data_IF_826037811936
#
_entry.id   IF_826037811936
#
_cell.length_a   1.000
_cell.length_b   1.000
_cell.length_c   1.000
_cell.angle_alpha   90.00
_cell.angle_beta   90.00
_cell.angle_gamma   90.00
#
_symmetry.space_group_name_H-M   'P 1'
#
loop_
_entity.id
_entity.type
_entity.pdbx_description
1 polymer ?
#
# COMPACT_ATOMS: atom_id res chain seq x y z
N UNK A 1 11.11 -11.79 13.66
CA UNK A 1 11.09 -11.64 14.89
C UNK A 1 10.60 -12.88 16.10
N UNK A 2 11.34 -13.46 16.86
CA UNK A 2 10.86 -14.38 17.29
C UNK A 2 9.70 -14.07 18.93
N UNK A 3 8.85 -14.64 19.59
CA UNK A 3 8.16 -14.45 21.07
C UNK A 3 8.82 -13.38 21.83
N UNK A 4 10.55 -13.96 21.83
CA UNK A 4 10.88 -13.13 23.01
C UNK A 4 11.68 -11.85 22.40
N UNK A 5 11.81 -11.82 21.21
CA UNK A 5 12.65 -10.41 21.03
C UNK A 5 11.34 -9.41 20.54
N UNK A 6 9.65 -9.72 20.74
CA UNK A 6 8.52 -9.35 20.58
C UNK A 6 8.90 -8.94 21.90
N UNK A 7 8.64 -9.22 22.68
CA UNK A 7 8.04 -9.07 24.18
C UNK A 7 9.98 -8.25 24.73
N UNK A 8 10.47 -8.00 24.49
CA UNK A 8 11.85 -7.46 24.88
C UNK A 8 11.70 -5.82 23.76
N UNK A 9 11.29 -5.92 22.80
CA UNK A 9 10.70 -4.49 22.16
C UNK A 9 9.81 -3.95 22.69
N UNK A 10 8.59 -4.50 23.54
CA UNK A 10 7.42 -4.18 23.97
C UNK A 10 8.01 -3.24 24.97
N UNK A 11 8.86 -4.28 26.10
CA UNK A 11 9.49 -4.05 27.29
C UNK A 11 10.29 -2.31 27.40
N UNK A 12 10.94 -2.71 26.24
CA UNK A 12 11.76 -1.16 25.47
C UNK A 12 11.08 0.04 25.36
N UNK A 13 9.94 -0.57 24.59
CA UNK A 13 8.96 0.72 24.49
C UNK A 13 8.44 1.61 25.38
N UNK A 14 7.63 0.71 26.48
CA UNK A 14 7.08 0.76 27.69
C UNK A 14 8.19 1.67 28.29
N UNK A 15 9.40 1.44 28.73
CA UNK A 15 10.24 1.88 29.30
C UNK A 15 10.73 3.65 28.62
N UNK A 16 11.20 3.56 27.47
CA UNK A 16 10.78 4.62 26.68
C UNK A 16 9.65 5.95 26.59
N UNK A 17 8.62 5.06 26.66
CA UNK A 17 7.70 6.15 26.28
C UNK A 17 7.40 6.76 28.35
N UNK A 18 7.83 5.77 29.15
CA UNK A 18 7.83 6.04 30.61
C UNK A 18 8.76 7.76 30.62
N UNK A 19 10.04 7.45 30.20
CA UNK A 19 11.02 8.49 29.87
C UNK A 19 11.00 9.52 29.37
N UNK A 20 10.40 9.52 28.23
CA UNK A 20 9.66 10.49 27.20
C UNK A 20 8.44 11.18 28.13
N UNK A 21 7.51 10.93 28.55
CA UNK A 21 6.50 11.23 29.57
C UNK A 21 7.27 12.14 30.94
N UNK A 22 8.15 11.53 31.68
CA UNK A 22 8.85 11.76 32.44
C UNK A 22 9.59 13.32 32.11
N UNK A 23 10.14 13.10 30.84
CA UNK A 23 11.31 14.46 30.83
C UNK A 23 10.31 15.73 30.39
N UNK A 24 9.00 15.54 29.32
CA UNK A 24 8.25 16.36 28.92
C UNK A 24 7.94 17.02 30.46
N UNK A 25 7.02 16.01 31.62
CA UNK A 25 6.32 16.48 32.71
C UNK A 25 4.76 16.57 32.58
N UNK A 26 4.69 15.78 33.80
CA UNK A 26 3.23 15.43 33.76
C UNK A 26 2.25 17.00 33.79
N UNK A 27 1.55 17.51 33.08
CA UNK A 27 0.93 18.89 33.14
C UNK A 27 0.73 19.11 34.53
N UNK A 28 0.75 20.18 35.40
CA UNK A 28 0.56 20.03 36.70
C UNK A 28 -1.39 19.63 37.10
N UNK A 29 -1.61 19.53 37.69
CA UNK A 29 -2.70 19.02 38.49
C UNK A 29 -3.50 20.36 38.89
N UNK A 30 -4.51 21.40 37.80
CA UNK A 30 -5.38 22.13 37.79
C UNK A 30 -6.23 21.81 39.15
N UNK A 31 -6.16 23.40 39.88
CA UNK A 31 -7.31 23.16 41.35
C UNK A 31 -8.41 23.13 40.44
N UNK A 32 -9.47 21.94 40.94
CA UNK A 32 -11.05 21.86 40.60
C UNK A 32 -10.91 20.85 39.39
N UNK A 33 -9.15 19.99 38.55
CA UNK A 33 -9.57 18.74 37.78
C UNK A 33 -9.35 17.48 39.22
N UNK A 34 -10.50 16.38 38.86
CA UNK A 34 -10.49 15.12 39.63
C UNK A 34 -8.60 14.47 39.05
N UNK A 35 -8.19 14.52 39.91
CA UNK A 35 -6.48 14.18 40.39
C UNK A 35 -6.76 12.42 39.76
N UNK A 36 -7.81 11.59 39.81
CA UNK A 36 -7.97 10.30 39.48
C UNK A 36 -8.44 10.50 37.69
N UNK A 37 -8.70 11.54 37.52
CA UNK A 37 -9.31 11.75 35.81
C UNK A 37 -7.92 11.74 34.94
N UNK A 38 -7.19 12.81 35.96
CA UNK A 38 -5.82 13.65 35.32
C UNK A 38 -4.87 12.13 35.40
N UNK A 39 -4.82 11.27 36.46
CA UNK A 39 -4.05 10.39 35.99
C UNK A 39 -4.62 9.17 34.93
N UNK A 40 -5.51 8.41 35.22
CA UNK A 40 -5.93 7.98 33.79
C UNK A 40 -6.18 8.43 32.45
N UNK A 41 -5.67 9.46 32.35
CA UNK A 41 -5.66 10.49 30.97
C UNK A 41 -4.07 9.91 30.56
N UNK A 42 -2.99 10.47 31.90
CA UNK A 42 -1.35 10.49 31.80
C UNK A 42 -1.42 9.07 31.19
N UNK A 43 -2.04 7.94 31.87
CA UNK A 43 -1.63 6.63 31.76
C UNK A 43 -2.00 5.93 30.43
N UNK A 44 -3.11 6.74 30.01
CA UNK A 44 -3.35 6.13 28.41
C UNK A 44 -2.79 6.83 27.32
N UNK A 45 -2.08 8.17 27.70
CA UNK A 45 -0.91 8.58 26.34
C UNK A 45 0.52 8.03 26.75
N UNK A 46 0.82 7.32 27.95
CA UNK A 46 2.37 6.60 27.86
C UNK A 46 2.09 5.45 27.48
N UNK A 47 0.68 4.54 27.80
CA UNK A 47 0.22 3.52 26.89
C UNK A 47 0.38 3.50 25.19
N UNK A 48 -0.10 4.48 25.02
CA UNK A 48 -0.34 5.05 23.46
C UNK A 48 0.98 5.18 22.83
N UNK A 49 2.19 5.70 23.74
CA UNK A 49 3.41 6.38 22.93
C UNK A 49 3.68 4.97 23.06
N UNK A 50 3.85 4.20 24.11
CA UNK A 50 4.61 2.39 24.01
C UNK A 50 4.10 1.53 23.07
N UNK A 51 2.70 1.90 22.86
CA UNK A 51 2.28 1.22 21.56
C UNK A 51 2.88 1.50 20.21
N UNK A 52 2.90 3.24 20.08
CA UNK A 52 3.83 3.22 18.60
C UNK A 52 4.95 3.12 18.43
N UNK A 53 5.77 3.27 19.74
CA UNK A 53 6.89 2.88 20.14
C UNK A 53 7.33 1.40 19.79
N UNK A 54 6.28 0.53 20.63
CA UNK A 54 7.03 -0.74 20.00
C UNK A 54 6.14 -1.40 18.59
N UNK A 55 5.27 -0.91 18.31
CA UNK A 55 4.90 -0.40 16.80
C UNK A 55 6.42 -0.35 16.41
N UNK A 56 6.76 0.89 16.09
CA UNK A 56 8.19 1.45 15.68
C UNK A 56 9.67 0.12 15.46
N UNK A 57 9.51 -0.31 16.90
CA UNK A 57 10.64 -1.28 16.94
C UNK A 57 10.05 -2.89 16.23
N UNK A 58 8.73 -3.70 16.41
CA UNK A 58 8.55 -4.52 15.59
C UNK A 58 8.86 -4.00 14.19
N UNK A 59 8.00 -2.90 13.80
CA UNK A 59 8.39 -2.44 12.16
C UNK A 59 7.07 -3.15 11.01
N UNK A 60 6.85 -3.12 10.41
CA UNK A 60 5.86 -3.65 8.99
C UNK A 60 5.78 -5.19 9.46
N UNK A 61 4.13 -5.83 9.45
CA UNK A 61 3.61 -6.95 9.46
C UNK A 61 2.92 -7.65 8.65
N UNK A 62 2.31 -6.31 7.75
CA UNK A 62 1.22 -6.49 7.13
C UNK A 62 1.71 -5.71 5.87
N UNK A 63 1.46 -6.33 4.36
CA UNK A 63 1.33 -6.03 3.19
C UNK A 63 0.27 -6.13 2.65
N UNK A 64 -0.35 -5.30 2.26
CA UNK A 64 -1.43 -5.11 1.16
C UNK A 64 -1.21 -4.19 -0.04
N UNK A 65 -1.74 -4.88 -0.98
CA UNK A 65 -2.31 -4.23 -2.75
C UNK A 65 -3.43 -3.79 -2.63
N UNK A 66 -3.28 -2.48 -2.58
CA UNK A 66 -4.68 -1.51 -3.15
C UNK A 66 -4.62 -1.17 -4.66
N UNK A 67 -5.61 -1.82 -5.20
CA UNK A 67 -5.74 -1.12 -7.09
C UNK A 67 -6.63 0.21 -6.50
N UNK A 68 -6.32 0.99 -7.44
CA UNK A 68 -6.72 2.47 -6.71
C UNK A 68 -7.88 3.06 -8.24
N UNK A 69 -7.44 2.92 -9.38
CA UNK A 69 -8.31 3.63 -10.54
C UNK A 69 -7.27 2.88 -12.14
N UNK A 70 -7.99 2.13 -12.94
CA UNK A 70 -8.08 1.56 -13.74
C UNK A 70 -8.30 3.59 -15.38
N UNK A 71 -7.28 3.49 -16.08
CA UNK A 71 -7.53 4.63 -16.73
C UNK A 71 -6.74 3.78 -17.99
N UNK A 72 -7.85 4.31 -19.54
CA UNK A 72 -7.57 3.94 -20.41
C UNK A 72 -6.71 4.96 -21.27
N UNK A 73 -5.39 4.60 -21.72
CA UNK A 73 -4.14 5.56 -22.48
C UNK A 73 -4.50 6.37 -23.70
N UNK A 74 -5.81 5.78 -24.50
CA UNK A 74 -5.87 6.91 -25.10
C UNK A 74 -7.01 7.86 -25.20
N UNK A 75 -8.01 7.59 -23.84
CA UNK A 75 -9.01 8.37 -23.40
C UNK A 75 -9.42 9.25 -22.29
N UNK A 76 -7.93 8.73 -21.30
CA UNK A 76 -7.59 9.00 -20.27
C UNK A 76 -9.31 9.17 -19.09
N UNK A 77 -9.69 8.10 -19.37
CA UNK A 77 -11.04 7.81 -18.70
C UNK A 77 -10.91 6.76 -17.92
N UNK A 78 -11.35 7.48 -16.46
CA UNK A 78 -10.93 6.41 -15.36
C UNK A 78 -12.16 5.83 -14.86
N UNK A 79 -11.77 4.28 -14.42
CA UNK A 79 -12.76 3.23 -14.04
C UNK A 79 -12.04 3.18 -12.30
N UNK A 80 -12.67 3.01 -11.66
CA UNK A 80 -12.61 2.88 -10.03
C UNK A 80 -12.51 1.63 -10.03
N UNK A 81 -12.14 0.76 -10.22
CA UNK A 81 -11.80 -1.25 -9.29
C UNK A 81 -13.28 -1.44 -8.22
N UNK A 82 -13.44 -2.76 -8.06
CA UNK A 82 -14.05 -3.03 -7.19
C UNK A 82 -13.19 -2.92 -5.35
N UNK A 83 -13.82 -2.37 -4.35
CA UNK A 83 -12.90 -2.66 -3.14
C UNK A 83 -12.30 -4.09 -3.33
N UNK A 84 -11.46 -4.15 -2.50
CA UNK A 84 -10.81 -5.19 -2.00
C UNK A 84 -10.47 -6.58 -3.01
N UNK A 85 -10.18 -5.70 -4.59
CA UNK A 85 -10.07 -7.04 -5.86
C UNK A 85 -8.76 -7.42 -5.20
N UNK A 86 -9.08 -8.88 -5.66
CA UNK A 86 -8.04 -9.81 -5.44
C UNK A 86 -7.52 -10.48 -6.62
N UNK A 87 -8.09 -10.13 -7.79
CA UNK A 87 -8.07 -10.33 -9.49
C UNK A 87 -8.34 -8.63 -9.98
N UNK A 88 -7.24 -8.32 -10.87
CA UNK A 88 -7.45 -7.25 -11.68
C UNK A 88 -7.75 -7.33 -13.00
N UNK A 89 -8.36 -7.27 -13.66
CA UNK A 89 -9.14 -7.27 -15.05
C UNK A 89 -8.43 -5.98 -16.03
N UNK A 90 -7.55 -5.65 -17.35
CA UNK A 90 -7.92 -4.80 -17.81
C UNK A 90 -7.59 -4.87 -19.43
N UNK A 91 -7.92 -3.89 -20.18
CA UNK A 91 -7.91 -4.44 -21.48
C UNK A 91 -6.54 -3.85 -22.03
N UNK A 92 -6.42 -4.30 -22.94
CA UNK A 92 -5.05 -3.62 -24.41
C UNK A 92 -5.11 -2.05 -24.07
N UNK A 93 -4.14 -1.61 -23.78
CA UNK A 93 -3.76 0.00 -23.91
C UNK A 93 -4.63 0.86 -22.68
N UNK A 94 -4.89 0.06 -21.58
CA UNK A 94 -5.28 0.38 -20.40
C UNK A 94 -4.13 0.03 -18.95
N UNK A 95 -3.86 0.83 -18.22
CA UNK A 95 -3.43 1.03 -16.94
C UNK A 95 -3.89 1.21 -15.56
N UNK A 96 -3.35 0.59 -14.68
CA UNK A 96 -3.93 0.93 -13.40
C UNK A 96 -3.33 1.13 -12.43
N UNK A 97 -3.60 1.92 -11.27
CA UNK A 97 -2.97 2.43 -10.40
C UNK A 97 -2.77 1.47 -9.12
N UNK A 98 -1.74 1.11 -8.68
CA UNK A 98 -2.13 0.37 -7.30
C UNK A 98 -1.05 1.06 -6.38
N UNK A 99 -1.52 1.09 -4.90
CA UNK A 99 -0.67 1.20 -3.56
C UNK A 99 -0.69 0.24 -3.13
N UNK A 100 0.39 0.51 -1.95
CA UNK A 100 1.13 -0.22 -1.00
C UNK A 100 0.13 -0.09 0.49
N UNK A 101 -0.68 -1.06 0.71
CA UNK A 101 -0.47 -0.61 2.60
C UNK A 101 0.28 -1.20 3.18
N UNK A 102 0.59 -0.56 3.90
CA UNK A 102 1.42 -1.47 4.98
C UNK A 102 1.78 -1.07 6.24
N UNK A 103 1.19 -2.45 7.18
CA UNK A 103 0.55 -1.87 8.74
C UNK A 103 1.46 -2.86 9.75
N UNK A 104 1.90 -1.85 11.28
CA UNK A 104 2.63 -2.89 11.72
C UNK A 104 1.11 -3.70 12.83
N UNK A 105 1.55 -4.68 13.93
CA UNK A 105 0.77 -5.00 14.77
C UNK A 105 0.19 -5.16 15.62
N UNK A 106 0.03 -3.36 15.31
CA UNK A 106 -0.61 -2.10 16.47
C UNK A 106 -1.78 -1.86 15.46
N UNK A 107 -1.61 -1.74 13.97
CA UNK A 107 -2.76 -1.70 13.08
C UNK A 107 -2.53 0.16 12.39
N UNK A 108 -0.86 0.46 12.54
CA UNK A 108 -0.68 1.93 12.32
C UNK A 108 0.28 1.54 10.94
N UNK A 109 -0.25 2.52 9.92
CA UNK A 109 0.46 2.96 8.84
C UNK A 109 2.15 2.82 8.69
N UNK A 110 3.00 1.81 8.39
CA UNK A 110 4.04 2.05 8.17
C UNK A 110 4.50 2.49 7.02
N UNK A 111 5.82 2.80 6.49
CA UNK A 111 6.35 3.57 5.35
C UNK A 111 7.37 2.67 5.03
N UNK A 112 7.56 1.49 4.43
CA UNK A 112 8.63 0.65 3.87
C UNK A 112 9.08 0.99 2.28
N UNK A 113 10.38 0.42 1.73
CA UNK A 113 10.90 0.47 0.76
C UNK A 113 10.38 -1.00 0.28
N UNK A 114 9.43 -1.02 -1.10
CA UNK A 114 9.09 -2.10 -1.80
C UNK A 114 9.95 -2.33 -2.75
N UNK A 115 10.24 -3.37 -2.67
CA UNK A 115 9.90 -4.04 -4.37
C UNK A 115 9.01 -4.83 -4.94
N UNK A 116 9.20 -4.51 -6.10
CA UNK A 116 7.99 -4.71 -7.36
C UNK A 116 8.34 -5.74 -8.13
N UNK A 117 7.80 -6.89 -8.52
CA UNK A 117 7.95 -7.71 -9.44
C UNK A 117 6.58 -7.83 -10.09
N UNK A 118 6.85 -8.25 -11.39
CA UNK A 118 5.51 -9.08 -12.56
C UNK A 118 6.26 -10.33 -12.87
N UNK A 119 5.57 -11.46 -13.12
CA UNK A 119 5.76 -12.66 -13.52
C UNK A 119 6.16 -12.81 -14.71
N UNK A 120 5.47 -11.66 -15.69
CA UNK A 120 5.63 -11.85 -17.46
C UNK A 120 5.28 -10.09 -17.59
N UNK A 121 6.09 -9.91 -17.76
CA UNK A 121 6.80 -8.81 -18.48
C UNK A 121 6.19 -8.48 -20.30
N UNK A 122 6.05 -9.47 -20.74
CA UNK A 122 4.91 -9.61 -22.27
C UNK A 122 3.91 -9.07 -21.87
N UNK A 123 3.04 -9.76 -20.99
CA UNK A 123 1.62 -9.26 -20.68
C UNK A 123 1.36 -7.83 -19.46
N UNK A 124 2.43 -7.73 -19.17
CA UNK A 124 2.22 -6.36 -18.38
C UNK A 124 3.71 -5.91 -17.24
N UNK A 125 3.83 -4.50 -18.06
CA UNK A 125 4.66 -4.03 -17.50
C UNK A 125 4.96 -2.69 -16.27
N UNK A 126 5.54 -2.55 -15.61
CA UNK A 126 5.65 -1.86 -14.37
C UNK A 126 6.76 -0.29 -14.29
N UNK A 127 5.70 0.68 -13.62
CA UNK A 127 6.41 2.14 -13.52
C UNK A 127 5.92 2.37 -12.36
N UNK A 128 7.26 2.01 -11.57
CA UNK A 128 6.93 2.23 -10.44
C UNK A 128 7.79 3.54 -10.01
N UNK A 129 6.78 4.22 -9.08
CA UNK A 129 6.56 5.61 -8.07
C UNK A 129 8.32 5.84 -7.20
N UNK A 130 8.68 7.27 -7.55
CA UNK A 130 9.84 7.85 -6.78
C UNK A 130 9.53 7.29 -5.19
N UNK A 131 8.22 7.23 -4.78
CA UNK A 131 7.91 7.00 -3.47
C UNK A 131 8.08 5.57 -3.14
N UNK A 132 8.69 4.32 -4.10
CA UNK A 132 8.16 2.97 -3.89
C UNK A 132 7.08 2.35 -3.65
N UNK A 133 6.03 2.96 -2.82
CA UNK A 133 4.41 2.27 -2.76
C UNK A 133 3.94 2.82 -3.49
N UNK A 134 3.93 2.74 -4.65
CA UNK A 134 3.07 2.94 -5.64
C UNK A 134 3.97 2.62 -7.12
N UNK A 135 2.99 2.27 -7.99
CA UNK A 135 3.12 1.53 -9.07
C UNK A 135 2.40 1.78 -10.20
N UNK A 136 2.04 2.05 -11.76
CA UNK A 136 1.29 1.76 -12.87
C UNK A 136 1.80 0.26 -12.94
N UNK A 137 0.76 -0.10 -13.60
CA UNK A 137 1.06 -1.37 -14.29
C UNK A 137 0.01 -1.23 -15.59
N UNK A 138 1.24 -1.17 -16.69
CA UNK A 138 0.55 -1.01 -17.93
C UNK A 138 0.39 -2.39 -18.72
N UNK A 139 -0.85 -2.50 -19.55
CA UNK A 139 -0.48 -3.32 -20.12
C UNK A 139 -0.25 -3.40 -21.44
N UNK A 140 0.37 -5.20 -21.89
CA UNK A 140 1.09 -5.58 -22.99
C UNK A 140 0.45 -6.35 -23.21
N UNK A 141 0.90 -7.02 -23.94
CA UNK A 141 0.00 -8.43 -24.60
C UNK A 141 -0.75 -8.99 -24.23
N UNK A 142 -2.01 -9.90 -24.55
CA UNK A 142 -3.08 -10.25 -24.37
C UNK A 142 -2.95 -11.60 -23.25
N UNK A 143 -3.35 -11.67 -22.42
CA UNK A 143 -2.23 -13.17 -21.27
C UNK A 143 -2.63 -12.60 -19.64
N UNK A 144 -2.36 -13.85 -18.96
CA UNK A 144 -2.16 -13.36 -17.14
C UNK A 144 -0.52 -13.12 -16.55
N UNK A 145 -0.65 -12.22 -15.88
CA UNK A 145 0.42 -12.11 -14.82
C UNK A 145 -0.02 -12.15 -13.45
N UNK A 146 1.27 -12.56 -12.71
CA UNK A 146 1.30 -11.84 -11.36
C UNK A 146 2.07 -10.78 -11.12
N UNK A 147 1.28 -9.58 -10.45
CA UNK A 147 2.47 -8.89 -9.39
C UNK A 147 2.47 -9.24 -8.75
N UNK A 148 3.46 -8.64 -7.62
CA UNK A 148 4.08 -9.07 -6.80
C UNK A 148 4.80 -7.65 -5.94
N UNK A 149 4.64 -7.04 -4.91
CA UNK A 149 4.78 -6.06 -4.01
C UNK A 149 5.57 -7.33 -2.88
N UNK A 150 6.69 -7.19 -2.77
CA UNK A 150 7.87 -7.27 -1.14
C UNK A 150 8.80 -6.40 -0.79
N UNK A 151 8.69 -6.87 0.69
CA UNK A 151 9.96 -6.20 1.22
C UNK A 151 10.74 -7.01 2.26
N UNK A 152 12.24 -7.41 1.34
CA UNK A 152 12.84 -8.64 1.58
C UNK A 152 13.21 -8.47 2.91
N UNK A 153 13.44 -7.57 3.87
CA UNK A 153 14.01 -7.65 4.86
C UNK A 153 13.46 -8.17 5.95
N UNK A 154 11.84 -8.15 5.57
CA UNK A 154 10.62 -8.62 6.70
C UNK A 154 10.08 -9.59 6.44
N UNK A 155 10.33 -10.34 5.08
CA UNK A 155 10.23 -11.58 4.37
C UNK A 155 8.49 -11.49 4.22
N UNK A 156 8.45 -10.09 3.54
CA UNK A 156 6.81 -10.32 3.66
C UNK A 156 6.30 -9.70 1.99
N UNK A 157 5.45 -10.36 1.94
CA UNK A 157 5.02 -10.67 0.16
C UNK A 157 3.50 -10.64 -0.33
N UNK A 158 2.89 -9.49 -0.97
CA UNK A 158 1.81 -9.73 -1.31
C UNK A 158 1.53 -9.50 -2.83
N UNK A 159 0.38 -10.45 -3.54
CA UNK A 159 0.20 -10.74 -5.02
C UNK A 159 -0.90 -10.55 -5.21
N UNK A 160 -1.29 -9.94 -6.24
CA UNK A 160 -1.92 -9.65 -7.10
C UNK A 160 -2.10 -10.37 -8.78
N UNK A 161 -2.98 -10.64 -8.86
CA UNK A 161 -3.38 -11.84 -10.31
C UNK A 161 -3.72 -10.39 -11.20
N UNK A 162 -3.40 -10.20 -12.30
CA UNK A 162 -3.34 -9.08 -13.55
C UNK A 162 -3.79 -10.05 -14.81
N UNK A 163 -4.72 -9.73 -15.44
CA UNK A 163 -5.32 -10.40 -16.53
C UNK A 163 -5.78 -9.18 -17.69
N UNK A 164 -5.06 -9.26 -18.74
CA UNK A 164 -5.27 -8.57 -20.15
C UNK A 164 -5.86 -9.38 -21.00
N UNK A 165 -7.06 -8.46 -20.99
CA UNK A 165 -8.07 -9.35 -22.29
C UNK A 165 -7.64 -8.24 -23.61
N UNK A 166 -8.06 -8.73 -24.57
CA UNK A 166 -7.42 -7.84 -25.92
C UNK A 166 -9.03 -6.81 -25.87
N UNK A 167 -8.32 -5.70 -26.09
CA UNK A 167 -9.29 -4.25 -26.91
C UNK A 167 -10.21 -5.05 -27.80
N UNK A 168 -11.32 -4.61 -27.97
CA UNK A 168 -12.45 -4.47 -29.01
C UNK A 168 -11.54 -3.58 -30.21
N UNK A 169 -11.46 -4.71 -31.58
CA UNK A 169 -10.52 -4.16 -32.40
C UNK A 169 -11.72 -3.09 -32.90
N UNK A 170 -11.10 -1.63 -33.04
CA UNK A 170 -11.49 -1.09 -34.14
C UNK A 170 -11.43 -1.70 -35.47
N UNK A 171 -12.57 -1.60 -36.70
CA UNK A 171 -12.65 -1.99 -38.17
C UNK A 171 -12.76 -0.87 -38.29
N UNK A 172 -10.78 -0.37 -39.39
CA UNK A 172 -10.92 0.23 -40.24
C UNK A 172 -11.89 -0.33 -41.49
N UNK A 173 -12.70 0.33 -41.92
CA UNK A 173 -13.37 0.72 -43.13
C UNK A 173 -12.69 1.21 -44.08
N UNK A 174 -11.48 1.00 -45.24
CA UNK A 174 -11.43 1.87 -46.25
C UNK A 174 -11.99 1.34 -47.03
N UNK A 175 -13.00 2.31 -47.45
CA UNK A 175 -13.54 2.66 -48.58
C UNK A 175 -12.82 3.07 -49.46
N UNK A 176 -12.49 2.19 -50.84
CA UNK A 176 -11.96 2.34 -51.93
C UNK A 176 -12.86 3.78 -53.00
N UNK A 177 -12.46 4.37 -52.72
CA UNK A 177 -13.36 5.31 -53.73
C UNK A 177 -12.98 5.14 -55.29
N UNK A 178 -14.01 5.01 -56.10
CA UNK A 178 -13.31 4.71 -57.49
C UNK A 178 -12.48 5.74 -58.31
N UNK A 179 -11.31 4.79 -58.92
CA UNK A 179 -10.65 5.61 -59.89
C UNK A 179 -11.03 6.65 -60.61
N UNK A 180 -10.35 8.04 -60.79
CA UNK A 180 -10.94 8.88 -61.52
C UNK A 180 -9.81 8.68 -62.73
N UNK A 181 -10.86 7.92 -63.84
CA UNK A 181 -10.04 7.92 -64.99
C UNK A 181 -9.72 9.72 -65.84
N UNK A 182 -8.72 9.73 -65.99
CA UNK A 182 -8.93 10.84 -66.90
C UNK A 182 -9.25 11.02 -68.02
#
# INVERSE_FOLDING_TARGET
MTPTEQRNARAAAVTAAVQLHAALGLPPLQTGVCACGAIRLAERRVRHTADVLAAFIVGTTVIRLKPVVIVEEATSTSINPPEGATTMQMNTGQKFFVEVDTEDASGFDTHETIEWGISDEAVATLQISEDTQSAWVVSGAPGSAVLTASIPNLNLSATLAVDVVPAGTATIEIAASEPVNE
#
